data_IF_806771044957
#
_entry.id   IF_806771044957
#
_cell.length_a   1.000
_cell.length_b   1.000
_cell.length_c   1.000
_cell.angle_alpha   90.00
_cell.angle_beta   90.00
_cell.angle_gamma   90.00
#
_symmetry.space_group_name_H-M   'P 1'
#
loop_
_entity.id
_entity.type
_entity.pdbx_description
1 polymer ?
#
# COMPACT_ATOMS: atom_id res chain seq x y z
N UNK A 1 -18.00 -18.54 4.05
CA UNK A 1 -17.28 -20.01 3.40
C UNK A 1 -16.00 -19.63 2.84
N UNK A 2 -16.45 -18.47 2.09
CA UNK A 2 -14.53 -18.55 1.07
C UNK A 2 -13.78 -18.19 2.23
N UNK A 3 -13.60 -17.67 2.81
CA UNK A 3 -12.28 -17.47 4.28
C UNK A 3 -12.10 -18.46 5.07
N UNK A 4 -12.58 -19.69 5.03
CA UNK A 4 -12.58 -20.90 5.72
C UNK A 4 -11.51 -21.47 4.69
N UNK A 5 -12.23 -22.18 3.53
CA UNK A 5 -11.30 -22.66 2.52
C UNK A 5 -10.45 -22.22 2.07
N UNK A 6 -9.67 -20.93 2.40
CA UNK A 6 -8.81 -19.95 2.21
C UNK A 6 -7.64 -20.33 2.87
N UNK A 7 -8.06 -19.94 4.20
CA UNK A 7 -7.45 -20.25 5.88
C UNK A 7 -6.73 -21.52 5.78
N UNK A 8 -7.71 -22.57 5.24
CA UNK A 8 -7.01 -23.98 5.12
C UNK A 8 -6.79 -24.54 3.83
N UNK A 9 -6.43 -23.96 3.24
CA UNK A 9 -5.19 -23.70 1.97
C UNK A 9 -4.45 -23.50 2.11
N UNK A 10 -4.05 -22.25 3.08
CA UNK A 10 -3.10 -21.39 2.94
C UNK A 10 -2.32 -22.20 4.48
N UNK A 11 -2.76 -22.86 4.98
CA UNK A 11 -1.96 -23.97 6.39
C UNK A 11 -1.29 -24.84 5.54
N UNK A 12 -2.14 -25.83 4.37
CA UNK A 12 -2.03 -26.93 3.80
C UNK A 12 -1.01 -26.44 3.02
N UNK A 13 -0.37 -25.06 1.98
CA UNK A 13 0.66 -24.63 1.03
C UNK A 13 1.29 -24.14 2.29
N UNK A 14 1.03 -23.44 3.17
CA UNK A 14 2.85 -23.37 3.93
C UNK A 14 3.09 -24.90 4.88
N UNK A 15 2.33 -25.50 4.84
CA UNK A 15 3.41 -26.95 4.90
C UNK A 15 3.79 -27.87 4.29
N UNK A 16 3.04 -27.89 2.86
CA UNK A 16 3.57 -28.69 2.18
C UNK A 16 4.12 -28.20 0.88
N UNK A 17 4.47 -26.86 0.41
CA UNK A 17 4.66 -25.78 -0.53
C UNK A 17 3.47 -25.97 -1.50
N UNK A 18 3.55 -25.49 -2.11
CA UNK A 18 2.69 -24.97 -3.85
C UNK A 18 1.75 -26.13 -4.08
N UNK A 19 0.51 -26.06 -4.33
CA UNK A 19 -0.42 -27.12 -4.45
C UNK A 19 -0.87 -27.45 -5.53
N UNK A 20 -1.27 -28.17 -6.14
CA UNK A 20 -2.56 -27.83 -7.42
C UNK A 20 -4.09 -28.30 -6.97
N UNK A 21 -4.15 -27.67 -7.87
CA UNK A 21 -6.35 -26.68 -7.21
C UNK A 21 -6.43 -28.23 -6.86
N UNK A 22 -6.36 -29.29 -7.77
CA UNK A 22 -7.49 -30.58 -7.75
C UNK A 22 -6.71 -31.50 -6.10
N UNK A 23 -5.62 -30.94 -5.60
CA UNK A 23 -5.15 -31.51 -4.38
C UNK A 23 -6.19 -30.71 -3.19
N UNK A 24 -5.94 -29.49 -3.40
CA UNK A 24 -6.83 -28.72 -2.25
C UNK A 24 -7.82 -29.04 -2.31
N UNK A 25 -8.88 -29.19 -3.41
CA UNK A 25 -10.25 -29.39 -3.76
C UNK A 25 -10.68 -30.62 -2.95
N UNK A 26 -9.65 -31.39 -3.15
CA UNK A 26 -9.85 -33.25 -2.64
C UNK A 26 -9.71 -32.80 -1.12
N UNK A 27 -8.57 -32.63 -0.97
CA UNK A 27 -8.65 -32.05 1.10
C UNK A 27 -9.69 -31.11 2.04
N UNK A 28 -10.20 -29.75 0.73
CA UNK A 28 -11.19 -29.06 1.35
C UNK A 28 -12.49 -29.74 1.35
N UNK A 29 -12.75 -30.73 0.21
CA UNK A 29 -14.14 -31.81 0.60
C UNK A 29 -13.76 -33.20 1.65
N UNK A 30 -12.72 -33.32 1.91
CA UNK A 30 -12.17 -34.70 2.88
C UNK A 30 -12.40 -33.95 4.23
N UNK A 31 -12.53 -32.67 4.19
CA UNK A 31 -12.50 -31.87 5.31
C UNK A 31 -13.58 -31.10 5.79
N UNK A 32 -14.66 -31.29 4.93
CA UNK A 32 -16.24 -31.03 4.72
C UNK A 32 -16.50 -29.63 4.83
N UNK A 33 -14.99 -28.61 3.89
CA UNK A 33 -15.61 -27.23 3.74
C UNK A 33 -16.04 -26.84 2.79
N UNK A 34 -16.23 -27.76 1.96
CA UNK A 34 -17.08 -27.44 1.05
C UNK A 34 -18.23 -29.06 0.17
N UNK A 35 -19.24 -28.29 -0.01
CA UNK A 35 -20.69 -29.51 -0.53
C UNK A 35 -20.72 -29.47 -1.92
N UNK A 36 -19.98 -28.42 -2.54
CA UNK A 36 -20.60 -28.36 -3.89
C UNK A 36 -20.27 -29.51 -4.68
N UNK A 37 -21.10 -30.11 -5.72
CA UNK A 37 -20.75 -30.65 -6.79
C UNK A 37 -19.69 -30.76 -7.65
N UNK A 38 -18.97 -29.64 -7.55
CA UNK A 38 -17.51 -29.32 -8.13
C UNK A 38 -16.54 -28.87 -7.28
N UNK A 39 -15.91 -29.60 -6.70
CA UNK A 39 -15.23 -28.56 -5.65
C UNK A 39 -13.89 -27.83 -6.02
N UNK A 40 -13.32 -28.78 -7.47
CA UNK A 40 -12.07 -27.83 -8.21
C UNK A 40 -12.77 -26.65 -8.40
N UNK A 41 -13.67 -26.27 -9.25
CA UNK A 41 -14.09 -25.36 -9.24
C UNK A 41 -14.50 -23.91 -7.99
N UNK A 42 -14.96 -24.25 -7.53
CA UNK A 42 -15.26 -23.88 -5.58
C UNK A 42 -14.13 -23.21 -5.66
N UNK A 43 -13.00 -24.33 -4.69
CA UNK A 43 -11.55 -23.73 -4.61
C UNK A 43 -11.35 -22.98 -4.86
N UNK A 44 -11.02 -22.74 -6.76
CA UNK A 44 -9.98 -21.92 -7.51
C UNK A 44 -10.77 -20.06 -7.36
N UNK A 45 -12.05 -20.66 -7.38
CA UNK A 45 -12.45 -19.23 -7.49
C UNK A 45 -12.38 -18.87 -5.95
N UNK A 46 -12.57 -19.05 -4.58
CA UNK A 46 -12.54 -19.01 -3.24
C UNK A 46 -10.85 -18.35 -3.05
N UNK A 47 -9.79 -19.21 -3.72
CA UNK A 47 -8.20 -19.07 -4.07
C UNK A 47 -7.71 -17.43 -4.90
N UNK A 48 -8.54 -17.34 -5.91
CA UNK A 48 -8.61 -16.27 -6.79
C UNK A 48 -8.72 -15.06 -6.28
N UNK A 49 -9.77 -15.40 -5.62
CA UNK A 49 -10.67 -13.86 -4.64
C UNK A 49 -10.17 -13.36 -3.04
N UNK A 50 -8.96 -14.47 -2.81
CA UNK A 50 -8.25 -13.79 -2.00
C UNK A 50 -6.57 -13.13 -2.74
N UNK A 51 -6.72 -11.86 -1.49
CA UNK A 51 -5.30 -11.30 -1.95
C UNK A 51 -4.27 -11.97 -1.61
N UNK A 52 -3.99 -12.90 -0.61
CA UNK A 52 -3.01 -13.43 -0.22
C UNK A 52 -2.52 -15.12 -0.93
N UNK A 53 -3.37 -15.33 -1.65
CA UNK A 53 -3.47 -16.23 -2.50
C UNK A 53 -2.73 -16.41 -3.75
N UNK A 54 -1.88 -16.88 -4.16
CA UNK A 54 -0.55 -16.91 -5.54
C UNK A 54 -1.13 -17.77 -6.80
N UNK A 55 -1.55 -17.73 -7.73
CA UNK A 55 -1.96 -18.78 -8.75
C UNK A 55 -0.45 -18.92 -9.43
N UNK A 56 0.22 -19.68 -9.50
CA UNK A 56 1.54 -19.78 -10.34
C UNK A 56 1.56 -19.74 -11.57
N UNK A 57 2.43 -19.59 -12.86
CA UNK A 57 2.21 -20.28 -14.16
C UNK A 57 2.34 -21.64 -14.60
N UNK A 58 2.40 -22.45 -13.50
CA UNK A 58 2.68 -24.22 -14.00
C UNK A 58 1.44 -24.37 -13.57
N UNK A 59 0.17 -23.67 -12.88
CA UNK A 59 -1.21 -24.45 -12.28
C UNK A 59 -1.51 -24.98 -10.79
N UNK A 60 -0.24 -24.33 -10.05
CA UNK A 60 -0.26 -24.56 -8.48
C UNK A 60 -0.77 -22.89 -7.71
N UNK A 61 -1.20 -23.58 -6.82
CA UNK A 61 -1.63 -22.36 -5.80
C UNK A 61 -0.36 -22.01 -4.41
N UNK A 62 -0.06 -20.93 -4.39
CA UNK A 62 0.71 -20.65 -3.53
C UNK A 62 0.51 -19.88 -2.75
N UNK A 63 0.69 -19.34 -1.19
CA UNK A 63 0.48 -18.02 -0.48
C UNK A 63 1.48 -16.83 -0.31
N UNK A 64 1.26 -16.23 0.00
CA UNK A 64 1.73 -14.69 -0.18
C UNK A 64 2.78 -14.41 1.28
N UNK A 65 2.39 -15.61 2.31
CA UNK A 65 3.29 -16.11 3.80
C UNK A 65 4.20 -16.64 3.39
N UNK A 66 4.46 -17.88 2.41
CA UNK A 66 5.33 -18.70 2.40
C UNK A 66 6.47 -17.88 1.16
N UNK A 67 5.64 -17.01 0.43
CA UNK A 67 6.64 -16.62 -0.86
C UNK A 67 7.64 -14.91 0.27
N UNK A 68 6.43 -14.98 0.78
CA UNK A 68 7.61 -13.85 1.68
C UNK A 68 8.46 -14.37 2.94
N UNK A 69 8.49 -15.41 2.96
CA UNK A 69 9.09 -16.13 4.48
C UNK A 69 10.50 -15.97 3.72
N UNK A 70 11.48 -15.05 4.81
CA UNK A 70 12.65 -14.11 4.22
C UNK A 70 12.75 -13.13 3.76
N UNK A 71 11.79 -12.91 2.64
CA UNK A 71 11.97 -11.63 1.89
C UNK A 71 12.23 -10.46 2.74
N UNK A 72 12.64 -9.65 2.45
CA UNK A 72 13.08 -8.17 3.17
C UNK A 72 12.30 -6.99 2.61
N UNK A 73 11.52 -6.32 3.13
CA UNK A 73 10.99 -5.09 2.45
C UNK A 73 11.41 -4.09 3.53
N UNK A 74 11.68 -3.44 2.88
CA UNK A 74 11.82 -1.90 2.99
C UNK A 74 11.06 -0.86 2.70
N UNK A 75 11.27 0.27 4.23
CA UNK A 75 10.57 1.23 4.83
C UNK A 75 11.41 2.26 4.50
N UNK A 76 11.31 3.36 4.39
CA UNK A 76 11.63 4.76 4.74
C UNK A 76 10.91 5.34 5.71
N UNK A 77 12.06 5.86 6.65
CA UNK A 77 11.06 6.47 7.99
C UNK A 77 11.13 7.90 8.01
N UNK A 78 9.71 8.17 8.02
CA UNK A 78 9.72 9.61 7.72
C UNK A 78 10.12 10.46 8.67
N UNK A 79 9.65 10.16 9.72
CA UNK A 79 9.54 10.47 11.19
C UNK A 79 10.00 9.63 11.81
N UNK A 80 11.41 10.06 12.82
CA UNK A 80 11.83 9.44 13.99
C UNK A 80 10.91 8.50 14.85
N UNK A 81 11.06 7.41 15.04
CA UNK A 81 10.43 6.62 15.76
C UNK A 81 10.62 6.19 16.83
N UNK A 82 11.27 6.94 17.89
CA UNK A 82 11.41 6.88 19.27
C UNK A 82 9.90 6.70 20.04
N UNK A 83 9.79 6.32 20.81
CA UNK A 83 8.64 6.10 21.07
C UNK A 83 7.07 6.06 21.01
N UNK A 84 7.47 5.79 19.10
CA UNK A 84 6.46 5.40 18.59
C UNK A 84 5.52 4.12 18.21
N UNK A 85 4.21 4.13 18.63
CA UNK A 85 3.31 2.44 18.50
C UNK A 85 3.05 2.91 17.57
N UNK A 86 2.97 3.42 16.44
CA UNK A 86 2.26 3.85 14.96
C UNK A 86 3.55 4.06 13.78
N UNK A 87 3.53 2.91 12.99
CA UNK A 87 3.89 2.84 11.56
C UNK A 87 3.29 3.67 10.67
N UNK A 88 3.19 4.70 10.03
CA UNK A 88 2.20 4.88 8.62
C UNK A 88 3.35 4.24 7.08
N UNK A 89 2.71 3.36 6.85
CA UNK A 89 3.32 2.38 6.08
C UNK A 89 2.70 2.80 4.68
N UNK A 90 4.39 2.96 3.14
CA UNK A 90 3.87 3.21 2.30
C UNK A 90 3.43 1.69 1.19
N UNK A 91 3.57 1.88 -0.06
CA UNK A 91 3.06 1.14 -0.84
C UNK A 91 4.13 0.08 -1.06
N UNK A 92 5.50 0.25 -0.68
CA UNK A 92 6.75 -0.67 -0.48
C UNK A 92 5.67 -1.87 0.06
N UNK A 93 5.35 -1.77 1.21
CA UNK A 93 4.94 -2.86 2.51
C UNK A 93 3.23 -3.10 2.15
N UNK A 94 2.65 -2.86 0.88
CA UNK A 94 1.28 -3.26 0.81
C UNK A 94 1.23 -4.56 0.92
N UNK A 95 2.41 -5.30 -0.02
CA UNK A 95 1.92 -6.98 0.16
C UNK A 95 1.99 -7.45 2.08
N UNK A 96 2.82 -6.84 2.78
CA UNK A 96 2.35 -7.17 4.18
C UNK A 96 1.07 -6.50 4.70
N UNK A 97 0.64 -5.51 4.33
CA UNK A 97 -0.98 -4.82 4.36
C UNK A 97 -1.79 -6.19 3.80
N UNK A 98 -1.70 -6.79 2.83
CA UNK A 98 -2.71 -7.74 2.92
C UNK A 98 -2.99 -9.21 3.62
N UNK A 99 -1.69 -9.45 3.87
CA UNK A 99 -1.29 -10.52 4.88
C UNK A 99 -2.01 -9.45 6.47
N UNK A 100 -1.82 -8.72 6.69
CA UNK A 100 -2.19 -8.22 7.93
C UNK A 100 -3.53 -8.05 7.71
N UNK A 101 -4.15 -7.51 7.11
CA UNK A 101 -5.34 -7.40 6.75
C UNK A 101 -6.28 -8.34 6.95
N UNK A 102 -5.75 -9.30 6.13
CA UNK A 102 -6.18 -10.86 6.05
C UNK A 102 -5.89 -12.13 7.52
N UNK A 103 -5.14 -11.81 7.44
CA UNK A 103 -4.57 -12.27 9.47
C UNK A 103 -5.13 -11.80 10.49
N UNK A 104 -5.70 -10.51 10.72
CA UNK A 104 -6.36 -9.40 11.47
C UNK A 104 -4.56 -9.14 12.53
N UNK A 105 -3.91 -9.62 12.47
CA UNK A 105 -2.35 -9.55 13.23
C UNK A 105 -1.05 -10.08 12.46
N UNK A 106 -0.06 -9.70 12.75
CA UNK A 106 1.12 -10.50 12.23
C UNK A 106 1.93 -10.04 13.89
N UNK A 107 2.36 -11.61 14.56
CA UNK A 107 3.08 -11.73 15.55
C UNK A 107 4.24 -11.31 15.33
N UNK A 108 5.08 -10.03 16.07
CA UNK A 108 6.21 -9.80 16.21
C UNK A 108 7.15 -10.67 16.69
N UNK A 109 8.50 -10.91 16.25
CA UNK A 109 9.78 -11.67 16.57
C UNK A 109 9.85 -11.26 18.41
N UNK A 110 10.23 -9.94 18.78
CA UNK A 110 10.36 -9.01 20.26
C UNK A 110 9.00 -8.99 20.55
N UNK A 111 8.18 -9.67 20.26
CA UNK A 111 7.16 -10.30 21.03
C UNK A 111 5.61 -9.45 21.28
N UNK A 112 4.59 -9.78 21.14
CA UNK A 112 3.15 -9.19 20.54
C UNK A 112 2.87 -9.01 19.15
N UNK A 113 2.12 -8.41 18.83
CA UNK A 113 1.94 -8.14 17.49
C UNK A 113 1.62 -7.00 16.82
N UNK A 114 1.77 -6.67 15.37
CA UNK A 114 1.20 -5.66 15.04
C UNK A 114 -0.11 -6.03 14.25
N UNK A 115 -1.43 -4.47 14.40
CA UNK A 115 -2.40 -5.10 13.65
C UNK A 115 -2.67 -3.64 12.75
N UNK A 116 -3.52 -3.85 11.67
CA UNK A 116 -3.84 -2.67 11.07
C UNK A 116 -4.60 -1.49 11.99
N UNK A 117 -4.46 -0.75 11.50
CA UNK A 117 -5.43 0.63 12.12
C UNK A 117 -6.20 1.18 11.25
N UNK A 118 -7.46 0.27 11.23
CA UNK A 118 -8.44 0.84 10.23
C UNK A 118 -9.26 1.99 9.89
N UNK A 119 -8.39 3.08 9.53
CA UNK A 119 -8.70 4.21 9.25
C UNK A 119 -8.76 4.98 7.85
N UNK A 120 -8.86 6.11 7.56
CA UNK A 120 -8.67 6.91 6.53
C UNK A 120 -7.35 7.08 5.88
N UNK A 121 -6.29 6.92 6.99
CA UNK A 121 -4.83 7.49 7.12
C UNK A 121 -3.99 5.91 6.87
N UNK A 122 -4.88 5.06 7.31
CA UNK A 122 -3.84 3.86 7.03
C UNK A 122 -2.42 3.61 8.46
N UNK A 123 -2.07 2.35 8.41
CA UNK A 123 -0.56 2.41 9.34
C UNK A 123 -1.19 1.18 10.69
N UNK A 124 -0.20 0.86 10.63
CA UNK A 124 0.24 -0.04 11.59
C UNK A 124 0.81 0.45 13.20
N UNK A 125 -0.20 -0.41 14.23
CA UNK A 125 -0.38 -0.41 15.43
C UNK A 125 0.32 -1.78 16.14
N UNK A 126 1.64 -1.09 16.77
CA UNK A 126 2.26 -2.37 18.14
C UNK A 126 2.06 -2.01 19.21
N UNK A 127 2.16 -2.90 20.12
CA UNK A 127 2.68 -2.79 21.38
C UNK A 127 4.30 -1.16 21.24
N UNK A 128 4.46 -0.73 22.59
CA UNK A 128 5.59 -0.43 22.73
C UNK A 128 6.90 -1.17 22.23
N UNK A 129 7.71 -0.24 22.27
CA UNK A 129 9.03 -0.68 21.39
C UNK A 129 9.16 -1.12 20.32
N UNK A 130 8.09 -1.51 19.79
CA UNK A 130 7.68 -2.38 18.22
C UNK A 130 8.94 -1.99 17.41
N UNK A 131 8.65 -0.95 17.54
CA UNK A 131 9.82 -0.20 16.24
C UNK A 131 10.92 0.55 17.18
N UNK A 132 12.45 -0.60 16.33
CA UNK A 132 13.57 0.00 16.38
C UNK A 132 13.60 1.67 16.78
N UNK A 133 14.60 2.60 17.58
CA UNK A 133 14.34 3.42 17.99
C UNK A 133 15.69 3.84 16.32
N UNK A 134 15.19 5.11 15.49
CA UNK A 134 16.13 4.95 13.86
C UNK A 134 15.88 6.80 13.77
N UNK A 135 16.18 7.74 13.62
CA UNK A 135 15.99 8.98 12.87
C UNK A 135 15.46 8.47 12.03
N UNK A 136 14.46 10.20 11.32
CA UNK A 136 14.08 10.43 10.13
C UNK A 136 14.94 10.19 9.21
N UNK A 137 14.77 9.63 7.87
CA UNK A 137 15.48 9.54 6.55
C UNK A 137 16.05 8.03 6.48
N UNK A 138 16.27 7.10 7.76
CA UNK A 138 16.25 5.76 7.77
C UNK A 138 15.53 4.62 7.31
N UNK A 139 16.21 3.39 7.25
CA UNK A 139 15.69 2.64 6.64
C UNK A 139 15.50 1.50 7.66
N UNK A 140 14.19 1.19 7.27
CA UNK A 140 13.62 0.10 8.32
C UNK A 140 13.86 -1.40 7.68
N UNK A 141 13.70 -2.46 7.84
CA UNK A 141 13.41 -4.09 6.79
C UNK A 141 12.73 -4.80 7.62
N UNK A 142 11.73 -4.98 7.16
CA UNK A 142 10.02 -6.03 7.88
C UNK A 142 10.54 -7.04 7.07
N UNK A 143 10.53 -7.98 7.78
CA UNK A 143 10.77 -9.73 7.40
C UNK A 143 10.46 -10.88 8.62
N UNK A 144 9.04 -11.08 7.41
CA UNK A 144 8.59 -12.36 7.83
C UNK A 144 9.54 -13.61 8.15
N UNK A 145 9.77 -14.40 8.77
CA UNK A 145 10.51 -15.52 9.12
C UNK A 145 9.78 -16.54 10.31
N UNK A 146 9.55 -17.82 9.70
CA UNK A 146 9.19 -18.70 10.82
C UNK A 146 7.41 -17.90 11.11
N UNK A 147 6.75 -17.52 10.42
CA UNK A 147 5.29 -16.86 10.74
C UNK A 147 5.80 -15.71 11.84
N UNK A 148 6.86 -14.99 11.97
CA UNK A 148 6.72 -13.81 13.25
C UNK A 148 7.55 -12.80 11.97
N UNK A 149 6.85 -11.05 12.30
CA UNK A 149 7.86 -10.21 11.58
C UNK A 149 9.06 -9.80 12.42
N UNK A 150 9.75 -9.80 11.89
CA UNK A 150 11.01 -8.90 12.14
C UNK A 150 11.21 -7.57 11.55
N UNK A 151 11.48 -6.73 12.39
CA UNK A 151 11.29 -5.13 12.11
C UNK A 151 13.04 -4.45 12.22
N UNK A 152 14.07 -4.54 11.64
CA UNK A 152 15.32 -4.10 11.70
C UNK A 152 15.49 -2.91 11.00
N UNK A 153 16.68 -1.95 11.56
CA UNK A 153 17.41 -0.85 11.28
C UNK A 153 18.10 -1.68 10.00
N UNK A 154 18.17 -1.19 8.72
CA UNK A 154 19.09 -1.11 7.93
C UNK A 154 20.31 -0.74 7.73
N UNK A 155 21.75 -0.78 7.73
CA UNK A 155 22.96 -0.06 8.22
C UNK A 155 23.93 -1.50 7.20
N UNK A 156 24.85 -0.67 5.88
CA UNK A 156 24.87 0.46 5.83
C UNK A 156 23.33 0.53 4.69
N UNK A 157 23.21 1.56 4.52
CA UNK A 157 22.19 1.70 2.83
C UNK A 157 22.30 1.23 1.79
N UNK A 158 21.41 0.40 1.35
CA UNK A 158 21.36 -0.29 -0.10
C UNK A 158 21.80 0.52 -1.30
N UNK A 159 22.89 0.23 -1.82
CA UNK A 159 23.13 1.02 -3.26
C UNK A 159 21.88 1.75 -4.13
N UNK A 160 21.43 2.59 -4.57
CA UNK A 160 20.63 2.99 -5.67
C UNK A 160 20.49 2.47 -6.78
N UNK A 161 21.46 2.06 -7.53
CA UNK A 161 21.96 1.08 -8.49
C UNK A 161 22.70 -0.25 -8.02
N UNK A 162 22.28 -1.58 -8.32
CA UNK A 162 22.98 -2.42 -8.31
C UNK A 162 22.60 -3.20 -9.60
N UNK A 163 22.77 -4.59 -10.03
CA UNK A 163 22.22 -5.57 -10.64
C UNK A 163 21.22 -6.30 -10.49
N UNK A 164 20.87 -6.30 -9.49
CA UNK A 164 19.95 -7.15 -8.72
C UNK A 164 18.58 -6.00 -8.35
N UNK A 165 19.08 -4.80 -8.40
CA UNK A 165 17.65 -3.95 -8.10
C UNK A 165 17.09 -3.35 -9.66
N UNK A 166 18.48 -3.62 -10.43
CA UNK A 166 17.93 -3.47 -12.30
C UNK A 166 16.82 -4.82 -12.35
N UNK A 167 17.24 -5.98 -11.84
CA UNK A 167 16.40 -7.35 -12.38
C UNK A 167 15.14 -6.83 -11.87
N UNK A 168 14.84 -6.47 -10.51
CA UNK A 168 13.91 -6.43 -9.79
C UNK A 168 13.19 -5.39 -10.76
N UNK A 169 13.36 -3.82 -11.32
CA UNK A 169 12.88 -3.13 -11.67
C UNK A 169 12.19 -3.50 -13.22
N UNK A 170 13.05 -4.68 -13.40
CA UNK A 170 12.92 -5.26 -15.26
C UNK A 170 11.57 -6.24 -14.74
N UNK A 171 11.90 -7.33 -13.84
CA UNK A 171 10.68 -7.82 -13.47
C UNK A 171 9.29 -7.81 -13.37
N UNK A 172 9.33 -6.62 -12.10
CA UNK A 172 8.11 -5.84 -11.67
C UNK A 172 7.39 -4.70 -12.95
N UNK A 173 8.30 -4.38 -13.69
CA UNK A 173 7.98 -3.15 -14.59
C UNK A 173 7.06 -4.13 -16.05
N UNK A 174 7.69 -5.90 -16.31
CA UNK A 174 6.70 -6.38 -17.19
C UNK A 174 5.45 -6.92 -16.33
N UNK A 175 5.43 -7.31 -15.46
CA UNK A 175 4.04 -7.78 -14.37
C UNK A 175 3.30 -6.57 -14.76
N UNK A 176 3.69 -4.95 -14.37
CA UNK A 176 3.15 -3.93 -14.29
C UNK A 176 2.97 -3.90 -16.19
N UNK A 177 3.27 -4.23 -16.87
CA UNK A 177 2.93 -4.11 -18.31
C UNK A 177 2.14 -5.01 -19.17
N UNK A 178 2.04 -6.10 -18.85
CA UNK A 178 1.26 -7.43 -19.02
C UNK A 178 -0.54 -7.36 -18.43
N UNK A 179 -0.43 -6.37 -17.43
CA UNK A 179 -1.79 -6.86 -16.77
C UNK A 179 -2.92 -5.94 -16.77
N UNK A 180 -3.34 -5.76 -17.83
CA UNK A 180 -4.65 -5.03 -18.49
C UNK A 180 -5.95 -4.56 -17.49
N UNK A 181 -5.76 -5.14 -16.11
CA UNK A 181 -6.69 -4.43 -15.10
C UNK A 181 -5.75 -3.67 -14.76
N UNK A 182 -4.69 -3.17 -14.91
CA UNK A 182 -3.78 -2.56 -14.55
C UNK A 182 -4.30 -0.98 -15.47
N UNK A 183 -4.87 -0.69 -16.05
CA UNK A 183 -5.44 0.50 -17.01
C UNK A 183 -5.82 1.79 -15.74
N UNK A 184 -6.25 1.43 -14.75
CA UNK A 184 -6.43 2.39 -13.14
C UNK A 184 -4.97 2.16 -12.51
N UNK A 185 -3.94 2.27 -11.67
CA UNK A 185 -3.19 2.17 -11.01
C UNK A 185 -4.15 3.17 -9.89
N UNK A 186 -4.69 2.19 -9.56
CA UNK A 186 -5.94 2.88 -8.28
C UNK A 186 -5.71 2.96 -6.64
N UNK A 187 -5.07 1.61 -6.42
CA UNK A 187 -4.54 1.33 -6.00
C UNK A 187 -3.56 0.73 -5.05
N UNK A 188 -2.75 0.84 -3.85
CA UNK A 188 -1.95 -0.22 -2.91
C UNK A 188 -2.05 -1.99 -3.18
N UNK A 189 -3.35 -2.00 -3.69
CA UNK A 189 -3.43 -3.27 -4.09
C UNK A 189 -2.77 -3.82 -4.99
N UNK A 190 -2.60 -3.65 -5.94
CA UNK A 190 -1.81 -3.57 -6.79
C UNK A 190 -0.53 -3.82 -6.84
N UNK A 191 0.14 -3.20 -6.33
CA UNK A 191 1.75 -3.61 -5.92
C UNK A 191 1.94 -4.35 -4.86
N UNK A 192 1.16 -5.67 -4.52
CA UNK A 192 1.39 -6.14 -3.54
C UNK A 192 1.02 -7.73 -4.61
N UNK A 193 0.33 -7.65 -5.22
CA UNK A 193 0.13 -8.64 -5.97
C UNK A 193 1.05 -8.72 -6.97
N UNK A 194 1.69 -7.76 -7.54
CA UNK A 194 2.67 -7.75 -8.61
C UNK A 194 4.01 -8.22 -8.05
N UNK A 195 4.09 -7.63 -6.74
CA UNK A 195 5.39 -8.19 -5.61
C UNK A 195 5.79 -9.75 -5.45
N UNK A 196 4.17 -10.02 -5.82
CA UNK A 196 4.12 -11.67 -5.25
C UNK A 196 4.65 -12.39 -6.86
N UNK A 197 4.04 -11.89 -7.71
CA UNK A 197 3.93 -12.48 -8.84
C UNK A 197 5.74 -12.29 -9.45
N UNK A 198 6.36 -11.22 -9.07
CA UNK A 198 7.57 -11.26 -9.08
C UNK A 198 8.44 -12.10 -8.27
N UNK A 199 8.42 -12.20 -6.85
CA UNK A 199 8.64 -12.95 -5.99
C UNK A 199 8.32 -14.82 -6.66
N UNK A 200 7.25 -14.89 -7.39
CA UNK A 200 6.92 -16.07 -8.05
C UNK A 200 8.49 -16.74 -8.82
N UNK A 201 8.45 -15.51 -9.83
CA UNK A 201 9.52 -15.81 -11.17
C UNK A 201 10.49 -16.16 -10.37
N UNK A 202 11.52 -15.11 -9.56
CA UNK A 202 12.31 -14.87 -8.68
C UNK A 202 12.19 -14.55 -7.53
N UNK A 203 12.91 -15.85 -6.59
CA UNK A 203 12.55 -15.82 -5.21
C UNK A 203 13.70 -15.45 -4.33
N UNK A 204 14.28 -15.22 -5.25
CA UNK A 204 15.90 -14.52 -4.40
C UNK A 204 15.84 -13.25 -4.04
N UNK A 205 14.75 -12.54 -4.78
CA UNK A 205 14.24 -10.97 -5.42
C UNK A 205 14.75 -10.06 -4.07
N UNK A 206 14.33 -10.16 -3.16
CA UNK A 206 14.33 -9.21 -1.83
C UNK A 206 14.96 -10.22 -0.30
N UNK A 207 15.83 -11.59 -1.21
CA UNK A 207 16.72 -11.50 0.14
C UNK A 207 17.02 -10.53 0.65
N UNK A 208 18.14 -9.71 0.23
CA UNK A 208 18.81 -8.59 0.93
C UNK A 208 17.91 -7.69 0.76
N UNK A 209 18.26 -6.45 1.29
CA UNK A 209 17.29 -4.84 1.62
C UNK A 209 17.89 -4.64 0.81
N UNK A 210 16.92 -3.72 -0.44
CA UNK A 210 16.75 -3.13 -1.33
C UNK A 210 16.19 -1.78 -1.15
N UNK A 211 16.62 -0.68 -1.53
CA UNK A 211 16.35 0.64 -1.22
C UNK A 211 14.27 0.18 -1.60
N UNK A 212 13.36 1.09 -0.52
CA UNK A 212 12.45 1.47 -0.65
C UNK A 212 11.57 1.16 -2.45
N UNK A 213 10.47 0.40 -2.51
CA UNK A 213 10.05 -0.30 -3.95
C UNK A 213 9.34 0.85 -4.23
N UNK A 214 9.10 1.87 -3.68
CA UNK A 214 8.23 3.10 -4.33
C UNK A 214 9.31 4.11 -4.85
N UNK A 215 10.54 4.40 -4.10
CA UNK A 215 11.67 4.64 -5.03
C UNK A 215 12.43 4.34 -6.04
N UNK A 216 12.13 2.96 -5.95
CA UNK A 216 13.09 2.14 -6.89
C UNK A 216 12.14 2.16 -8.36
N UNK A 217 10.84 2.29 -7.88
CA UNK A 217 9.62 2.42 -9.01
C UNK A 217 9.38 4.09 -9.75
N UNK A 218 9.49 4.77 -8.72
CA UNK A 218 9.37 6.04 -8.61
C UNK A 218 8.01 6.29 -8.32
N UNK A 219 7.27 6.10 -7.42
CA UNK A 219 5.54 6.41 -7.49
C UNK A 219 5.70 7.52 -6.56
N UNK A 220 5.19 8.81 -7.32
CA UNK A 220 5.39 9.67 -6.55
C UNK A 220 5.17 10.06 -5.29
N UNK A 221 5.55 10.97 -4.35
CA UNK A 221 5.24 11.25 -2.94
C UNK A 221 4.06 11.77 -2.80
N UNK A 222 3.06 12.22 -4.09
CA UNK A 222 2.14 13.28 -3.87
C UNK A 222 0.79 12.70 -2.62
N UNK A 223 0.42 11.18 -3.24
CA UNK A 223 -0.69 11.13 -2.12
C UNK A 223 -0.23 10.59 -0.91
N UNK A 224 0.97 10.42 -0.57
CA UNK A 224 1.73 9.46 0.24
C UNK A 224 2.61 9.98 1.26
N UNK A 225 2.86 11.30 1.03
CA UNK A 225 3.20 12.24 2.35
C UNK A 225 2.51 13.28 2.95
N UNK A 226 1.64 12.73 3.07
CA UNK A 226 0.46 13.10 4.01
C UNK A 226 0.25 12.57 5.43
N UNK A 227 1.66 12.30 6.07
CA UNK A 227 1.61 12.04 6.91
C UNK A 227 1.41 12.96 7.97
N UNK A 228 0.25 13.58 8.88
CA UNK A 228 0.28 14.42 9.53
C UNK A 228 0.80 13.94 10.92
N UNK A 229 1.88 15.32 11.14
CA UNK A 229 2.65 15.41 12.58
C UNK A 229 1.56 15.34 13.48
N UNK A 230 1.27 14.45 13.88
CA UNK A 230 0.54 13.74 15.34
C UNK A 230 1.62 14.17 16.24
N UNK A 231 2.25 15.36 16.28
CA UNK A 231 3.10 15.69 18.26
C UNK A 231 1.45 15.21 19.28
N UNK A 232 2.02 14.29 20.01
CA UNK A 232 1.32 13.98 21.41
C UNK A 232 0.22 14.75 21.69
N UNK A 233 -0.83 14.53 21.99
CA UNK A 233 -2.28 15.30 22.73
C UNK A 233 -1.93 15.02 24.22
N UNK A 234 -0.91 14.68 24.74
CA UNK A 234 -0.40 15.16 26.34
C UNK A 234 -0.02 16.55 26.56
N UNK A 235 -0.58 16.89 27.05
CA UNK A 235 -0.45 18.28 27.89
C UNK A 235 -1.31 19.06 27.34
N UNK A 236 -1.97 19.15 26.37
CA UNK A 236 -3.22 19.70 25.86
C UNK A 236 -4.30 19.84 26.64
N UNK A 237 -4.51 21.43 27.83
CA UNK A 237 -5.21 21.67 28.71
C UNK A 237 -6.38 21.76 27.91
N UNK A 238 -7.51 21.45 28.95
CA UNK A 238 -9.07 22.08 28.42
C UNK A 238 -9.31 23.43 27.45
N UNK A 239 -9.64 23.85 26.35
CA UNK A 239 -9.72 25.23 25.65
C UNK A 239 -8.89 25.39 24.75
N UNK A 240 -7.51 24.35 24.47
CA UNK A 240 -6.17 24.94 23.79
C UNK A 240 -6.87 24.87 22.02
N UNK A 241 -6.66 25.55 21.50
CA UNK A 241 -6.60 25.62 20.03
C UNK A 241 -5.84 24.90 19.55
N UNK A 242 -6.52 23.42 18.67
CA UNK A 242 -5.48 23.37 17.41
C UNK A 242 -5.61 23.34 16.14
N UNK A 243 -5.33 24.20 15.76
CA UNK A 243 -5.05 24.34 14.22
C UNK A 243 -4.56 23.31 13.59
N UNK A 244 -5.51 22.46 13.15
CA UNK A 244 -4.62 21.62 11.48
C UNK A 244 -4.63 21.68 10.34
N UNK A 245 -3.67 22.63 9.76
CA UNK A 245 -3.76 23.39 8.15
C UNK A 245 -3.47 22.43 7.54
N UNK A 246 -4.63 22.53 6.43
CA UNK A 246 -4.54 21.31 5.48
C UNK A 246 -4.96 19.82 5.93
N UNK A 247 -5.90 19.95 6.70
CA UNK A 247 -6.76 18.60 6.70
C UNK A 247 -8.12 18.23 5.53
N UNK A 248 -8.09 17.14 5.43
CA UNK A 248 -9.15 16.65 4.43
C UNK A 248 -10.21 16.92 5.07
N UNK A 249 -11.60 17.48 4.21
CA UNK A 249 -12.70 17.50 4.87
C UNK A 249 -13.43 16.58 5.46
N UNK A 250 -13.12 15.16 4.77
CA UNK A 250 -13.70 13.89 5.34
C UNK A 250 -13.58 13.70 7.14
N UNK A 251 -11.50 13.54 7.01
CA UNK A 251 -11.22 13.95 8.37
C UNK A 251 -11.96 14.83 9.63
N UNK A 252 -11.61 15.82 9.13
CA UNK A 252 -13.02 17.02 9.95
C UNK A 252 -13.69 16.67 9.81
N UNK A 253 -15.19 16.16 9.39
CA UNK A 253 -15.98 14.85 9.36
C UNK A 253 -16.41 14.50 10.25
N UNK A 254 -15.36 13.59 10.56
CA UNK A 254 -15.16 12.59 11.34
C UNK A 254 -14.66 12.68 12.44
N UNK A 255 -14.27 13.58 12.90
CA UNK A 255 -13.31 13.89 13.87
C UNK A 255 -14.65 15.21 15.19
N UNK A 256 -15.60 15.77 14.40
CA UNK A 256 -16.81 16.29 14.90
C UNK A 256 -17.70 15.95 15.90
N UNK A 257 -18.39 14.65 15.49
CA UNK A 257 -19.25 13.83 16.29
C UNK A 257 -18.41 13.55 18.07
N UNK A 258 -16.87 12.63 17.89
CA UNK A 258 -16.15 12.81 18.81
C UNK A 258 -15.88 14.35 20.33
N UNK A 259 -15.89 15.21 19.32
CA UNK A 259 -16.02 16.48 20.40
C UNK A 259 -17.47 17.06 20.84
N UNK A 260 -18.21 16.76 19.81
CA UNK A 260 -19.36 16.76 20.88
C UNK A 260 -19.62 15.76 21.80
N UNK A 261 -19.56 14.56 21.84
CA UNK A 261 -19.81 13.76 22.35
C UNK A 261 -18.75 13.96 24.00
N UNK A 262 -18.00 14.67 23.68
CA UNK A 262 -16.97 14.71 24.99
C UNK A 262 -17.75 15.85 25.57
N UNK A 263 -18.67 16.37 25.50
CA UNK A 263 -19.09 17.78 26.29
C UNK A 263 -18.00 18.79 26.08
N UNK A 264 -16.94 19.06 25.02
CA UNK A 264 -16.28 19.95 24.50
C UNK A 264 -16.43 20.70 23.48
N UNK A 265 -17.50 21.75 23.68
CA UNK A 265 -17.85 22.69 22.77
C UNK A 265 -17.10 23.55 21.93
N UNK A 266 -15.79 23.59 22.82
CA UNK A 266 -14.94 24.63 21.89
C UNK A 266 -13.85 24.22 21.36
N UNK A 267 -14.31 22.84 20.57
CA UNK A 267 -12.97 22.29 19.90
C UNK A 267 -13.23 22.93 18.35
N UNK A 268 -13.26 23.73 17.77
CA UNK A 268 -13.64 24.08 16.11
C UNK A 268 -12.61 23.98 15.39
N UNK A 269 -13.10 22.65 14.27
CA UNK A 269 -12.28 22.33 13.44
C UNK A 269 -13.12 23.68 12.26
N UNK A 270 -11.90 23.95 12.17
CA UNK A 270 -11.77 25.12 10.73
C UNK A 270 -11.69 24.44 9.37
N UNK A 271 -12.07 23.94 8.70
CA UNK A 271 -11.65 23.83 7.25
C UNK A 271 -12.14 24.84 5.84
N UNK A 272 -11.01 25.52 5.85
CA UNK A 272 -11.61 26.66 4.88
C UNK A 272 -10.81 25.98 3.44
N UNK A 273 -10.92 25.79 2.54
CA UNK A 273 -10.38 25.52 1.40
C UNK A 273 -10.04 26.45 0.30
N UNK A 274 -8.88 27.62 0.65
CA UNK A 274 -8.40 28.36 -0.45
C UNK A 274 -7.74 27.59 -1.36
N UNK A 275 -8.33 27.80 -2.55
CA UNK A 275 -7.95 27.12 -4.09
C UNK A 275 -7.49 28.86 -4.51
N UNK A 276 -6.22 29.13 -3.85
CA UNK A 276 -5.54 29.81 -4.41
C UNK A 276 -4.52 29.48 -5.78
N UNK A 277 -5.30 29.82 -7.21
CA UNK A 277 -4.45 29.86 -8.24
C UNK A 277 -3.54 31.16 -8.30
N UNK A 278 -2.65 31.29 -8.10
CA UNK A 278 -1.43 31.97 -8.58
C UNK A 278 -1.30 31.37 -10.29
N UNK A 279 -1.53 32.23 -10.92
CA UNK A 279 -0.81 32.48 -12.28
C UNK A 279 -0.40 34.08 -12.33
N UNK A 280 0.81 33.53 -13.07
CA UNK A 280 1.68 34.68 -13.10
C UNK A 280 0.96 35.81 -14.17
N UNK A 281 1.53 37.09 -14.02
CA UNK A 281 1.21 38.76 -14.60
C UNK A 281 1.11 38.13 -15.84
N UNK A 282 -0.18 39.25 -16.62
CA UNK A 282 0.15 39.51 -17.56
C UNK A 282 -1.03 40.96 -17.78
N UNK A 283 -0.32 41.96 -18.56
CA UNK A 283 0.17 43.20 -18.76
C UNK A 283 -1.71 43.96 -18.75
N UNK A 284 -1.62 45.00 -18.23
CA UNK A 284 -3.20 46.13 -18.51
C UNK A 284 -2.98 47.13 -19.89
N UNK A 285 -4.76 46.90 -19.81
CA UNK A 285 -5.32 48.16 -20.90
C UNK A 285 -5.43 47.45 -22.70
N UNK A 286 -6.12 48.30 -23.21
CA UNK A 286 -7.87 48.53 -22.84
C UNK A 286 -9.23 48.36 -23.74
N UNK A 287 -10.22 47.82 -23.39
CA UNK A 287 -11.39 47.96 -24.11
C UNK A 287 -11.40 49.06 -25.36
N UNK A 288 -11.65 48.48 -26.56
CA UNK A 288 -13.24 48.78 -27.56
C UNK A 288 -13.28 48.45 -28.74
N UNK A 289 -13.78 47.67 -29.46
CA UNK A 289 -14.88 47.90 -30.77
C UNK A 289 -14.43 48.61 -31.53
N UNK A 290 -14.91 48.22 -32.93
CA UNK A 290 -16.08 48.08 -33.64
C UNK A 290 -15.78 46.93 -34.88
N UNK A 291 -16.82 46.14 -34.88
CA UNK A 291 -18.27 45.98 -36.01
C UNK A 291 -16.89 46.18 -37.46
N UNK A 292 -17.16 45.08 -38.05
CA UNK A 292 -17.13 45.68 -39.47
C UNK A 292 -16.60 44.81 -40.67
N UNK A 293 -17.55 43.61 -41.44
CA UNK A 293 -17.60 43.26 -42.65
C UNK A 293 -16.83 42.56 -43.51
N UNK A 294 -17.39 41.28 -43.95
CA UNK A 294 -16.81 41.40 -45.35
C UNK A 294 -15.76 40.65 -45.93
N UNK A 295 -16.16 39.71 -46.66
CA UNK A 295 -15.38 39.07 -47.92
C UNK A 295 -14.31 38.17 -47.70
N UNK A 296 -15.00 37.02 -48.36
CA UNK A 296 -14.86 36.13 -49.80
C UNK A 296 -13.42 35.77 -49.94
N UNK A 297 -13.21 34.58 -50.35
CA UNK A 297 -12.59 34.24 -51.37
C UNK A 297 -11.01 33.86 -50.86
N UNK A 298 -10.53 32.96 -51.71
CA UNK A 298 -10.16 31.87 -52.44
C UNK A 298 -9.15 30.73 -52.04
N UNK A 299 -9.69 29.24 -52.18
CA UNK A 299 -8.42 28.15 -51.89
C UNK A 299 -7.31 28.20 -53.08
N UNK A 300 -6.77 27.51 -53.44
CA UNK A 300 -6.44 26.17 -52.70
C UNK A 300 -4.61 25.51 -53.31
N UNK A 301 -4.26 24.66 -53.04
CA UNK A 301 -3.15 23.99 -53.60
C UNK A 301 -1.64 24.50 -52.82
N UNK A 302 -0.60 23.57 -52.80
CA UNK A 302 -0.18 21.77 -53.10
C UNK A 302 0.48 21.26 -52.11
N UNK A 303 0.83 20.19 -51.86
CA UNK A 303 1.76 19.53 -52.72
C UNK A 303 3.32 19.56 -52.59
N UNK A 304 4.05 19.12 -51.95
CA UNK A 304 4.51 18.01 -51.53
C UNK A 304 5.97 17.61 -51.37
N UNK A 305 6.19 16.35 -50.51
CA UNK A 305 7.50 15.91 -49.96
C UNK A 305 7.44 15.79 -48.60
#
# INVERSE_FOLDING_TARGET
MSKRIVAFCSDLITAAGPQPTDELARRVAAAGLTKSTNPVTTVRTALRQSPIMVHLPDGRFDSARRMLDGAALTHRVRYGTKDRQVLFTGPELAVLDHLLVHEGSLALAAGGAVTSSLGEFGGWCGPPDWLPDVPTDSLLAFRLRNGRLWVEPVAPEPPRQSSELERLRVVLRRHLKSDDSLNNWRSHHTLGHVMLRAIAEVPDLLIDPLPPLDEVLQLGDERWARDWPVESVEGLRPGHRVVLEDVPGALVTALRPGCRAAGRDHWRVDGSLAVGRHLPNSHALPSRRPSGLAGRSVGPCARAA
#
